data_IF_410605481616
#
_entry.id   IF_410605481616
#
_cell.length_a   1.000
_cell.length_b   1.000
_cell.length_c   1.000
_cell.angle_alpha   90.00
_cell.angle_beta   90.00
_cell.angle_gamma   90.00
#
_symmetry.space_group_name_H-M   'P 1'
#
loop_
_entity.id
_entity.type
_entity.pdbx_description
1 polymer ?
#
# COMPACT_ATOMS: atom_id res chain seq x y z
N UNK A 1 -8.93 19.45 6.10
CA UNK A 1 -9.81 18.70 5.84
C UNK A 1 -9.52 18.22 4.16
N UNK A 2 -9.41 19.23 3.19
CA UNK A 2 -9.02 19.15 1.86
C UNK A 2 -7.48 17.73 1.43
N UNK A 3 -6.59 18.18 1.94
CA UNK A 3 -6.02 17.18 1.82
C UNK A 3 -6.28 16.11 2.25
N UNK A 4 -6.42 15.74 3.29
CA UNK A 4 -6.87 14.21 3.71
C UNK A 4 -7.77 13.49 2.73
N UNK A 5 -8.83 14.84 1.94
CA UNK A 5 -9.96 13.92 0.89
C UNK A 5 -9.13 13.67 -0.57
N UNK A 6 -8.03 13.93 -0.49
CA UNK A 6 -7.07 13.99 -1.61
C UNK A 6 -6.12 13.34 -1.51
N UNK A 7 -5.59 12.74 -0.66
CA UNK A 7 -4.82 11.46 -0.24
C UNK A 7 -5.51 10.39 0.12
N UNK A 8 -6.85 10.20 0.22
CA UNK A 8 -8.02 9.13 -0.09
C UNK A 8 -8.01 8.95 -1.35
N UNK A 9 -8.51 9.82 -2.55
CA UNK A 9 -8.64 9.61 -3.48
C UNK A 9 -7.51 9.47 -3.96
N UNK A 10 -6.13 9.89 -3.91
CA UNK A 10 -4.64 9.28 -4.83
C UNK A 10 -4.58 7.97 -4.38
N UNK A 11 -5.02 7.31 -3.19
CA UNK A 11 -4.61 5.90 -2.62
C UNK A 11 -5.44 5.16 -3.51
N UNK A 12 -7.14 5.87 -3.71
CA UNK A 12 -8.36 4.56 -5.13
C UNK A 12 -7.40 4.83 -6.22
N UNK A 13 -7.10 5.78 -6.41
CA UNK A 13 -6.45 5.86 -8.17
C UNK A 13 -5.01 4.71 -8.08
N UNK A 14 -4.16 4.38 -7.09
CA UNK A 14 -3.08 4.46 -6.86
C UNK A 14 -3.28 2.76 -6.67
N UNK A 15 -4.25 2.01 -5.73
CA UNK A 15 -4.70 1.29 -5.37
C UNK A 15 -5.32 0.33 -6.92
N UNK A 16 -5.97 1.06 -7.17
CA UNK A 16 -6.93 1.05 -8.79
C UNK A 16 -6.25 0.94 -10.01
N UNK A 17 -5.09 1.40 -10.13
CA UNK A 17 -4.52 1.66 -11.09
C UNK A 17 -3.49 -0.09 -11.70
N UNK A 18 -2.73 -0.61 -10.71
CA UNK A 18 -3.01 -1.99 -11.55
C UNK A 18 -3.48 -2.81 -11.47
N UNK A 19 -4.77 -2.57 -11.10
CA UNK A 19 -5.93 -3.74 -11.88
C UNK A 19 -6.42 -3.26 -13.02
N UNK A 20 -6.27 -1.95 -13.05
CA UNK A 20 -7.04 -1.68 -14.54
C UNK A 20 -5.96 -2.18 -15.55
N UNK A 21 -4.35 -1.24 -15.04
CA UNK A 21 -3.20 -1.58 -16.67
C UNK A 21 -2.89 -2.54 -16.58
N UNK A 22 -2.92 -3.82 -15.55
CA UNK A 22 -2.11 -4.77 -15.18
C UNK A 22 -3.21 -6.20 -13.98
N UNK A 23 -4.05 -6.33 -15.17
CA UNK A 23 -4.98 -7.42 -14.20
C UNK A 23 -4.73 -8.58 -14.04
N UNK A 24 -4.04 -9.37 -15.13
CA UNK A 24 -3.15 -10.33 -14.72
C UNK A 24 -2.18 -10.48 -13.97
N UNK A 25 -1.49 -9.30 -14.08
CA UNK A 25 -0.21 -9.23 -12.61
C UNK A 25 -0.65 -9.75 -11.49
N UNK A 26 -2.03 -8.75 -11.51
CA UNK A 26 -2.35 -8.24 -10.04
C UNK A 26 -3.61 -9.91 -9.86
N UNK A 27 -3.95 -10.44 -10.70
CA UNK A 27 -4.33 -11.85 -10.35
C UNK A 27 -3.46 -13.06 -9.66
N UNK A 28 -2.10 -12.68 -10.20
CA UNK A 28 -0.94 -14.07 -9.87
C UNK A 28 -1.23 -13.29 -8.64
N UNK A 29 -0.83 -12.68 -8.38
CA UNK A 29 0.21 -11.70 -6.82
C UNK A 29 -1.05 -11.86 -5.93
N UNK A 30 -2.30 -11.94 -6.17
CA UNK A 30 -3.20 -12.33 -5.11
C UNK A 30 -3.38 -13.67 -5.28
N UNK A 31 -2.95 -14.76 -5.97
CA UNK A 31 -3.38 -16.03 -6.17
C UNK A 31 -2.00 -16.54 -4.71
N UNK A 32 -1.37 -15.86 -5.18
CA UNK A 32 0.22 -16.10 -4.47
C UNK A 32 0.22 -15.48 -2.45
N UNK A 33 -0.88 -14.77 -2.75
CA UNK A 33 -1.06 -13.95 -1.50
C UNK A 33 -2.18 -15.19 -0.90
N UNK A 34 -3.02 -15.64 -1.45
CA UNK A 34 -4.17 -16.67 -1.09
C UNK A 34 -3.32 -18.34 -0.51
N UNK A 35 -2.21 -18.91 -1.46
CA UNK A 35 -1.86 -19.45 -1.09
C UNK A 35 -1.04 -19.63 0.25
N UNK A 36 -0.30 -18.36 0.78
CA UNK A 36 0.47 -18.31 1.69
C UNK A 36 0.10 -18.62 3.12
N UNK A 37 1.15 -19.38 3.93
CA UNK A 37 0.40 -19.43 5.42
C UNK A 37 0.21 -18.47 6.13
N UNK A 38 -1.13 -18.51 7.04
CA UNK A 38 -1.17 -17.77 8.00
C UNK A 38 -0.05 -16.61 8.13
N UNK A 39 0.93 -17.44 8.71
CA UNK A 39 2.21 -17.03 9.61
C UNK A 39 2.54 -15.79 8.80
N UNK A 40 2.99 -16.54 7.38
CA UNK A 40 3.93 -15.76 6.93
C UNK A 40 3.37 -14.49 6.50
N UNK A 41 1.85 -14.57 6.31
CA UNK A 41 0.79 -13.36 5.71
C UNK A 41 0.81 -12.23 6.30
N UNK A 42 0.61 -12.34 7.87
CA UNK A 42 1.17 -12.03 9.18
C UNK A 42 2.51 -11.04 9.37
N UNK A 43 3.71 -11.63 8.83
CA UNK A 43 4.85 -11.29 8.61
C UNK A 43 5.00 -10.22 7.85
N UNK A 44 4.64 -10.36 6.44
CA UNK A 44 4.51 -9.91 5.17
C UNK A 44 3.76 -7.93 5.88
N UNK A 45 2.05 -8.45 6.41
CA UNK A 45 1.52 -7.25 6.74
C UNK A 45 2.28 -7.08 8.17
N UNK A 46 3.17 -7.71 8.76
CA UNK A 46 3.59 -6.60 9.99
C UNK A 46 5.00 -6.07 9.35
N UNK A 47 5.44 -6.38 8.20
CA UNK A 47 6.71 -5.47 7.91
C UNK A 47 6.30 -4.67 6.89
N UNK A 48 4.51 -4.71 6.01
CA UNK A 48 4.02 -3.62 4.98
C UNK A 48 3.49 -2.26 5.87
N UNK A 49 2.98 -2.68 6.94
CA UNK A 49 2.89 -1.82 8.07
C UNK A 49 4.09 -0.71 8.49
N UNK A 50 4.98 -1.82 9.14
CA UNK A 50 6.04 -0.97 9.76
C UNK A 50 6.85 0.19 8.44
N UNK A 51 6.95 -0.46 7.52
CA UNK A 51 7.42 0.38 6.07
C UNK A 51 6.91 1.72 6.16
N UNK A 52 5.01 1.15 6.27
CA UNK A 52 4.96 2.68 5.40
C UNK A 52 4.51 3.35 7.14
N UNK A 53 4.60 2.52 8.37
CA UNK A 53 5.12 4.24 9.22
C UNK A 53 6.17 4.43 9.66
N UNK A 54 7.26 4.01 8.89
CA UNK A 54 8.53 4.43 8.61
C UNK A 54 8.71 5.81 7.59
N UNK A 55 8.02 5.74 6.69
CA UNK A 55 8.28 6.34 5.27
C UNK A 55 7.05 7.46 5.91
N UNK A 56 6.10 7.41 6.32
CA UNK A 56 5.64 8.71 7.19
C UNK A 56 5.91 9.55 7.92
N UNK A 57 7.18 8.88 9.12
CA UNK A 57 7.25 8.79 10.12
C UNK A 57 8.98 10.13 9.38
N UNK A 58 9.30 9.41 8.19
CA UNK A 58 10.50 10.67 7.40
C UNK A 58 9.61 11.58 6.71
N UNK A 59 8.59 11.19 5.72
CA UNK A 59 8.13 12.13 4.94
C UNK A 59 7.33 13.23 5.96
N UNK A 60 6.62 13.62 7.32
CA UNK A 60 6.61 14.52 8.32
C UNK A 60 8.01 14.77 8.73
N UNK A 61 8.94 14.13 9.22
CA UNK A 61 9.88 14.79 10.18
C UNK A 61 10.87 15.55 8.70
N UNK A 62 10.91 14.90 7.38
CA UNK A 62 11.89 15.48 6.10
C UNK A 62 11.14 17.17 5.98
N UNK A 63 9.94 17.39 6.63
CA UNK A 63 9.74 19.08 5.69
C UNK A 63 9.10 18.99 4.70
N UNK A 64 8.85 18.14 3.91
CA UNK A 64 8.78 18.16 2.18
C UNK A 64 7.20 18.47 1.94
N UNK A 65 6.60 18.63 2.77
CA UNK A 65 5.35 19.33 2.76
C UNK A 65 5.06 20.86 3.49
N UNK A 66 6.28 21.40 3.91
CA UNK A 66 6.32 22.82 4.07
C UNK A 66 5.94 24.08 3.28
#
# INVERSE_FOLDING_TARGET
MKLFITLIGLLMVAEGLPYFAFPEGMKKLLKQLLEMPPEQLRWVGFVSMLLGLFICYIAQRTGIFS
#
